data_IF_470074422111
#
_entry.id   IF_470074422111
#
_cell.length_a   1.000
_cell.length_b   1.000
_cell.length_c   1.000
_cell.angle_alpha   90.00
_cell.angle_beta   90.00
_cell.angle_gamma   90.00
#
_symmetry.space_group_name_H-M   'P 1'
#
loop_
_entity.id
_entity.type
_entity.pdbx_description
1 polymer ?
#
# COMPACT_ATOMS: atom_id res chain seq x y z
N UNK A 1 22.72 2.44 -28.99
CA UNK A 1 21.15 1.88 -28.41
C UNK A 1 20.25 2.42 -29.83
N UNK A 2 19.22 1.43 -29.37
CA UNK A 2 18.31 1.23 -31.00
C UNK A 2 17.83 2.59 -29.97
N UNK A 3 16.72 3.60 -31.59
CA UNK A 3 16.37 4.65 -31.21
C UNK A 3 14.96 4.38 -30.64
N UNK A 4 14.19 3.59 -30.80
CA UNK A 4 13.15 2.67 -29.63
C UNK A 4 13.22 3.06 -28.19
N UNK A 5 14.54 2.34 -27.84
CA UNK A 5 14.99 2.27 -26.38
C UNK A 5 14.97 3.38 -26.31
N UNK A 6 16.19 4.43 -26.64
CA UNK A 6 16.05 5.84 -26.53
C UNK A 6 14.40 6.50 -26.13
N UNK A 7 13.67 6.30 -26.82
CA UNK A 7 12.33 7.26 -26.78
C UNK A 7 11.60 6.83 -25.77
N UNK A 8 11.95 5.45 -25.69
CA UNK A 8 10.86 4.63 -24.21
C UNK A 8 11.83 5.24 -23.05
N UNK A 9 13.15 5.28 -23.17
CA UNK A 9 14.14 5.81 -21.77
C UNK A 9 13.32 7.14 -22.06
N UNK A 10 13.61 7.99 -22.86
CA UNK A 10 12.83 9.38 -22.65
C UNK A 10 11.57 9.46 -22.04
N UNK A 11 10.96 8.62 -22.38
CA UNK A 11 9.03 8.89 -21.73
C UNK A 11 8.64 7.99 -20.02
N UNK A 12 9.73 7.68 -19.41
CA UNK A 12 9.63 6.69 -18.43
C UNK A 12 10.65 7.94 -17.49
N UNK A 13 11.33 8.21 -18.02
CA UNK A 13 12.70 9.49 -17.12
C UNK A 13 12.13 10.79 -17.13
N UNK A 14 11.23 11.46 -18.34
CA UNK A 14 11.03 12.40 -18.70
C UNK A 14 10.52 13.32 -17.15
N UNK A 15 10.11 12.80 -16.50
CA UNK A 15 8.42 13.22 -15.66
C UNK A 15 8.37 12.45 -14.10
N UNK A 16 8.85 12.86 -13.14
CA UNK A 16 8.81 12.05 -11.78
C UNK A 16 7.07 12.05 -11.39
N UNK A 17 6.69 10.85 -10.67
CA UNK A 17 5.39 10.62 -10.70
C UNK A 17 4.56 11.24 -9.72
N UNK A 18 3.93 11.49 -9.73
CA UNK A 18 2.85 12.25 -9.13
C UNK A 18 2.50 11.68 -7.77
N UNK A 19 2.90 13.22 -7.20
CA UNK A 19 2.82 13.10 -5.63
C UNK A 19 1.35 12.99 -4.60
N UNK A 20 -0.18 13.32 -5.64
CA UNK A 20 -1.08 13.27 -4.79
C UNK A 20 -1.49 12.20 -4.87
N UNK A 21 -1.41 10.68 -5.64
CA UNK A 21 -2.15 9.42 -5.18
C UNK A 21 -1.80 9.18 -3.71
N UNK A 22 -0.16 8.77 -3.53
CA UNK A 22 0.40 8.27 -1.68
C UNK A 22 -0.21 9.43 -1.10
N UNK A 23 -0.32 10.97 -1.29
CA UNK A 23 -0.70 12.23 -0.28
C UNK A 23 -2.29 11.82 0.67
N UNK A 24 -2.74 11.32 -0.72
CA UNK A 24 -4.47 11.12 -0.74
C UNK A 24 -4.55 10.20 0.50
N UNK A 25 -3.96 9.09 -0.37
CA UNK A 25 -3.74 7.89 0.54
C UNK A 25 -3.64 8.03 2.28
N UNK A 26 -2.52 8.65 2.45
CA UNK A 26 -2.07 9.14 3.65
C UNK A 26 -3.36 9.71 4.75
N UNK A 27 -3.88 10.80 3.89
CA UNK A 27 -4.49 11.74 4.53
C UNK A 27 -5.68 10.87 4.48
N UNK A 28 -6.16 9.76 3.85
CA UNK A 28 -7.67 9.19 3.90
C UNK A 28 -7.07 7.84 5.27
N UNK A 29 -5.85 7.49 5.33
CA UNK A 29 -5.24 6.29 6.51
C UNK A 29 -5.51 7.48 7.89
N UNK A 30 -4.97 8.48 7.87
CA UNK A 30 -5.30 9.72 8.79
C UNK A 30 -6.62 9.56 9.52
N UNK A 31 -7.16 9.87 8.82
CA UNK A 31 -8.51 10.19 8.98
C UNK A 31 -9.17 9.06 8.99
N UNK A 32 -9.28 7.92 8.60
CA UNK A 32 -9.60 6.53 9.01
C UNK A 32 -9.34 5.94 10.25
N UNK A 33 -8.06 6.45 10.72
CA UNK A 33 -7.48 6.36 12.49
C UNK A 33 -7.89 7.55 13.17
N UNK A 34 -8.39 8.51 12.54
CA UNK A 34 -8.87 9.25 13.51
C UNK A 34 -10.37 9.62 13.94
N UNK A 35 -11.08 8.77 13.53
CA UNK A 35 -12.39 8.03 12.98
C UNK A 35 -12.52 6.90 13.74
N UNK A 36 -11.79 6.19 14.18
CA UNK A 36 -11.69 4.79 14.87
C UNK A 36 -12.53 5.29 16.51
N UNK A 37 -13.12 4.20 16.89
CA UNK A 37 -14.03 3.84 17.94
C UNK A 37 -12.69 4.15 19.07
N UNK A 38 -12.50 4.90 20.44
CA UNK A 38 -11.99 4.91 21.04
C UNK A 38 -11.35 3.96 22.27
N UNK A 39 -11.97 2.62 21.75
CA UNK A 39 -11.57 1.39 22.03
C UNK A 39 -10.47 1.08 21.85
N UNK A 40 -10.15 1.28 20.35
CA UNK A 40 -9.26 0.54 19.71
C UNK A 40 -8.14 1.83 19.38
N UNK A 41 -7.71 3.14 20.01
CA UNK A 41 -7.14 3.77 19.84
C UNK A 41 -5.89 3.80 20.85
N UNK A 42 -4.85 3.74 20.12
CA UNK A 42 -3.83 3.92 21.28
C UNK A 42 -2.70 5.13 21.18
N UNK A 43 -3.37 5.46 22.54
CA UNK A 43 -3.36 6.70 23.52
C UNK A 43 -4.39 7.80 22.70
N UNK A 44 -3.90 9.22 22.79
CA UNK A 44 -4.39 10.16 22.35
C UNK A 44 -4.57 10.08 20.68
N UNK A 45 -6.36 10.59 20.66
CA UNK A 45 -6.84 10.21 18.99
C UNK A 45 -5.94 10.87 18.17
N UNK A 46 -4.94 12.24 18.26
CA UNK A 46 -4.63 12.89 17.39
C UNK A 46 -3.54 13.07 17.09
N UNK A 47 -2.55 12.08 17.84
CA UNK A 47 -1.11 11.98 18.09
C UNK A 47 -0.93 11.11 17.02
N UNK A 48 -1.08 10.15 16.17
CA UNK A 48 -0.81 9.16 15.29
C UNK A 48 -0.81 10.14 13.70
N UNK A 49 -2.65 10.48 13.83
CA UNK A 49 -2.74 11.59 13.04
C UNK A 49 -1.54 13.06 12.65
N UNK A 50 -1.70 13.50 13.61
CA UNK A 50 -0.21 14.64 14.13
C UNK A 50 0.76 14.21 13.09
N UNK A 51 1.28 12.85 13.77
CA UNK A 51 3.03 12.20 13.10
C UNK A 51 2.74 12.21 11.61
N UNK A 52 1.47 11.68 11.30
CA UNK A 52 1.31 11.14 10.30
C UNK A 52 1.64 12.29 8.71
N UNK A 53 1.28 13.52 9.34
CA UNK A 53 0.52 14.66 8.47
C UNK A 53 2.22 15.47 8.59
N UNK A 54 2.70 15.06 9.47
CA UNK A 54 3.79 16.05 9.99
C UNK A 54 5.15 15.46 9.07
N UNK A 55 5.34 14.05 8.97
CA UNK A 55 5.97 13.32 7.93
C UNK A 55 5.42 13.46 6.64
N UNK A 56 4.27 13.72 6.49
CA UNK A 56 3.63 13.75 4.88
C UNK A 56 4.37 15.54 4.71
N UNK A 57 3.86 16.44 5.71
CA UNK A 57 4.38 18.05 5.41
C UNK A 57 6.03 17.59 5.06
N UNK A 58 6.72 17.28 5.42
CA UNK A 58 8.57 17.17 5.23
C UNK A 58 8.70 16.75 4.19
N UNK A 59 7.83 15.35 3.46
CA UNK A 59 8.27 14.83 2.25
C UNK A 59 7.77 15.79 1.23
N UNK A 60 6.38 16.52 1.67
CA UNK A 60 5.63 17.32 0.26
C UNK A 60 6.50 18.47 -0.28
N UNK A 61 7.25 19.26 1.23
CA UNK A 61 8.42 19.81 1.08
C UNK A 61 9.74 20.16 0.35
N UNK A 62 10.08 18.60 0.34
CA UNK A 62 11.24 18.07 -0.67
C UNK A 62 10.21 17.98 -1.98
N UNK A 63 9.18 17.40 -2.12
CA UNK A 63 9.01 17.30 -3.37
C UNK A 63 7.47 17.89 -3.64
N UNK A 64 7.13 18.83 -4.22
CA UNK A 64 5.86 19.28 -3.43
C UNK A 64 4.67 18.84 -5.03
N UNK A 65 5.14 18.58 -6.30
CA UNK A 65 4.64 18.13 -6.81
C UNK A 65 4.72 16.69 -7.59
N UNK A 66 6.08 16.17 -8.04
CA UNK A 66 6.63 14.92 -8.46
C UNK A 66 7.78 14.91 -7.65
N UNK A 67 7.65 13.45 -7.78
CA UNK A 67 8.54 12.99 -7.14
C UNK A 67 10.47 12.94 -8.08
N UNK A 68 11.09 14.04 -7.76
CA UNK A 68 12.20 14.03 -8.42
C UNK A 68 13.42 13.84 -7.57
N UNK A 69 13.03 14.33 -6.31
CA UNK A 69 14.76 14.21 -5.78
C UNK A 69 14.50 13.69 -4.75
N UNK A 70 15.75 12.58 -4.38
CA UNK A 70 15.54 11.73 -3.66
C UNK A 70 16.59 11.73 -2.46
N UNK A 71 17.15 12.01 -1.61
CA UNK A 71 18.07 12.40 -0.50
C UNK A 71 17.42 10.91 1.02
N UNK A 72 18.68 10.74 1.31
CA UNK A 72 18.39 9.14 2.21
C UNK A 72 17.54 9.35 3.66
N UNK A 73 17.65 10.83 3.90
CA UNK A 73 15.98 11.60 4.81
C UNK A 73 15.34 11.39 4.29
N UNK A 74 14.34 11.62 3.25
CA UNK A 74 13.41 11.68 2.27
C UNK A 74 12.72 10.27 2.15
N UNK A 75 14.22 9.32 1.47
CA UNK A 75 13.78 8.03 1.43
C UNK A 75 13.31 7.50 2.98
N UNK A 76 14.10 7.88 4.31
CA UNK A 76 14.29 6.98 5.52
C UNK A 76 12.61 7.66 5.83
N UNK A 77 11.87 8.78 6.18
CA UNK A 77 10.87 9.64 6.42
C UNK A 77 9.50 8.88 5.18
N UNK A 78 9.80 8.74 4.06
CA UNK A 78 8.93 8.01 3.49
C UNK A 78 8.50 6.39 3.69
N UNK A 79 9.75 5.66 3.99
CA UNK A 79 9.72 4.15 4.64
C UNK A 79 9.01 4.06 6.11
N UNK A 80 9.44 5.39 6.80
CA UNK A 80 8.57 5.60 8.33
C UNK A 80 7.20 5.90 8.46
N UNK A 81 6.85 6.69 7.34
CA UNK A 81 5.70 6.81 7.14
C UNK A 81 4.78 6.09 7.21
N UNK A 82 5.01 4.72 5.78
CA UNK A 82 4.21 3.98 5.92
C UNK A 82 4.57 2.84 7.04
N UNK A 83 5.60 2.61 7.77
CA UNK A 83 5.81 1.58 8.68
C UNK A 83 4.90 2.19 10.16
N UNK A 84 4.96 3.66 9.87
CA UNK A 84 3.56 3.64 11.28
C UNK A 84 2.09 3.75 11.28
N UNK A 85 1.77 3.85 9.56
CA UNK A 85 0.41 3.52 9.23
C UNK A 85 0.23 1.91 9.63
N UNK A 86 1.32 0.98 9.32
CA UNK A 86 1.32 -0.44 9.10
C UNK A 86 0.93 -0.55 10.56
N UNK A 87 2.18 -0.49 11.83
CA UNK A 87 1.80 -0.42 13.09
C UNK A 87 1.08 -0.38 13.94
N UNK A 88 0.49 0.78 13.60
CA UNK A 88 -0.35 1.29 14.50
C UNK A 88 -1.69 0.88 14.06
N UNK A 89 -1.81 0.45 12.54
CA UNK A 89 -2.87 -0.05 12.17
C UNK A 89 -3.43 -1.75 12.88
N UNK A 90 -1.85 -2.65 13.20
CA UNK A 90 -1.36 -3.78 13.39
C UNK A 90 -1.91 -3.80 15.43
N UNK A 91 -1.77 -2.29 15.76
CA UNK A 91 -2.06 -2.52 17.10
C UNK A 91 -3.83 -2.44 17.52
N UNK A 92 -4.27 -1.35 16.22
CA UNK A 92 -5.80 -1.22 16.62
C UNK A 92 -6.21 -2.89 16.02
N UNK A 93 -5.72 -3.46 14.87
CA UNK A 93 -6.49 -4.96 15.10
C UNK A 93 -6.04 -6.23 16.26
N UNK A 94 -5.21 -5.40 16.95
CA UNK A 94 -4.84 -6.27 18.06
C UNK A 94 -6.18 -6.21 19.03
N UNK A 95 -6.36 -5.08 19.37
CA UNK A 95 -7.55 -4.24 20.20
C UNK A 95 -8.90 -4.83 19.84
N UNK A 96 -8.92 -4.61 18.51
CA UNK A 96 -10.20 -4.98 17.53
C UNK A 96 -10.35 -6.65 18.03
N UNK A 97 -9.49 -7.59 17.79
CA UNK A 97 -9.41 -8.63 18.34
C UNK A 97 -10.21 -9.13 19.86
N UNK A 98 -9.40 -8.04 20.43
CA UNK A 98 -9.84 -8.34 22.20
C UNK A 98 -11.02 -7.65 22.03
N UNK A 99 -11.51 -6.82 21.50
CA UNK A 99 -12.66 -6.00 21.77
C UNK A 99 -14.24 -7.15 20.87
N UNK A 100 -13.99 -7.94 20.06
CA UNK A 100 -14.80 -9.00 19.29
C UNK A 100 -15.17 -10.22 20.06
N UNK A 101 -14.41 -10.52 21.21
CA UNK A 101 -14.28 -11.63 22.06
C UNK A 101 -15.04 -11.24 22.99
N UNK A 102 -15.64 -9.90 23.79
CA UNK A 102 -16.07 -9.57 24.51
C UNK A 102 -17.75 -9.81 24.20
N UNK A 103 -18.70 -10.59 24.66
CA UNK A 103 -20.21 -10.47 24.69
C UNK A 103 -20.64 -9.09 24.40
N UNK A 104 -20.66 -8.07 25.43
CA UNK A 104 -21.18 -7.12 25.60
C UNK A 104 -21.11 -6.40 24.48
N UNK A 105 -20.21 -6.15 23.43
CA UNK A 105 -19.25 -4.59 22.33
C UNK A 105 -21.05 -4.59 21.47
N UNK A 106 -21.07 -3.42 21.25
CA UNK A 106 -21.84 -3.22 20.31
C UNK A 106 -21.38 -3.51 18.73
N UNK A 107 -22.14 -4.39 17.91
CA UNK A 107 -21.90 -5.37 16.52
C UNK A 107 -21.48 -4.48 15.55
N UNK A 108 -22.45 -3.30 15.57
CA UNK A 108 -22.67 -2.17 14.51
C UNK A 108 -21.09 -1.29 14.37
N UNK A 109 -20.86 -0.61 15.51
CA UNK A 109 -19.70 0.15 15.63
C UNK A 109 -18.49 -0.80 15.07
N UNK A 110 -18.45 -2.09 15.55
CA UNK A 110 -17.66 -3.11 15.15
C UNK A 110 -17.17 -3.38 14.01
N UNK A 111 -18.09 -3.56 12.95
CA UNK A 111 -18.08 -4.07 11.41
C UNK A 111 -17.84 -2.40 10.70
N UNK A 112 -17.60 -1.51 11.37
CA UNK A 112 -17.05 -0.20 10.79
C UNK A 112 -15.84 -0.12 11.21
N UNK A 113 -15.22 -0.26 12.28
CA UNK A 113 -14.01 -0.59 13.13
C UNK A 113 -13.22 -1.75 11.97
N UNK A 114 -13.95 -2.49 11.46
CA UNK A 114 -13.28 -3.99 11.22
C UNK A 114 -13.02 -3.15 9.68
N UNK A 115 -14.02 -2.24 8.74
CA UNK A 115 -14.17 -2.41 7.50
C UNK A 115 -13.01 -0.87 7.78
N UNK A 116 -12.71 -0.12 8.74
CA UNK A 116 -11.32 1.29 8.99
C UNK A 116 -9.85 0.15 9.03
N UNK A 117 -9.92 -0.63 9.63
CA UNK A 117 -8.83 -1.20 10.34
C UNK A 117 -8.46 -2.27 9.03
N UNK A 118 -9.27 -3.11 8.26
CA UNK A 118 -8.93 -3.60 6.69
C UNK A 118 -8.44 -2.31 5.81
N UNK A 119 -8.96 -1.10 5.51
CA UNK A 119 -8.87 0.05 4.59
C UNK A 119 -7.80 0.53 5.04
N UNK A 120 -6.90 0.58 5.94
CA UNK A 120 -5.95 1.42 6.57
C UNK A 120 -4.84 0.05 6.52
N UNK A 121 -5.26 -1.40 6.44
CA UNK A 121 -4.16 -2.07 6.08
C UNK A 121 -3.75 -2.20 4.46
N UNK A 122 -4.87 -1.96 3.73
CA UNK A 122 -4.51 -2.04 2.47
C UNK A 122 -3.76 -0.55 2.17
N UNK A 123 -3.93 0.56 2.40
CA UNK A 123 -3.22 1.80 2.37
C UNK A 123 -1.98 1.88 2.93
N UNK A 124 -1.21 0.88 4.55
CA UNK A 124 -0.06 0.96 4.64
C UNK A 124 0.61 -0.50 3.88
N UNK A 125 0.34 -1.19 3.51
CA UNK A 125 0.95 -1.87 2.72
C UNK A 125 1.18 -1.76 1.58
N UNK A 126 0.19 -0.99 0.81
CA UNK A 126 0.28 -0.33 -0.82
C UNK A 126 1.19 0.44 -0.78
N UNK A 127 1.39 1.53 0.23
CA UNK A 127 2.64 2.67 0.85
C UNK A 127 3.66 1.65 0.60
N UNK A 128 3.58 1.24 1.14
CA UNK A 128 5.33 0.17 1.98
C UNK A 128 5.56 -0.46 0.34
N UNK A 129 4.78 -1.30 0.05
CA UNK A 129 5.11 -1.91 -1.40
C UNK A 129 6.10 -1.29 -2.32
N UNK A 130 5.17 0.15 -2.74
CA UNK A 130 5.43 1.31 -3.68
C UNK A 130 6.73 2.02 -3.47
N UNK A 131 6.78 1.95 -1.83
CA UNK A 131 8.10 2.55 -1.09
C UNK A 131 9.50 1.49 -1.57
N UNK A 132 9.55 0.10 -1.19
CA UNK A 132 10.38 -0.94 -1.58
C UNK A 132 10.85 -1.23 -2.31
N UNK A 133 9.77 -1.99 -3.56
CA UNK A 133 10.25 -1.90 -4.80
C UNK A 133 10.96 -1.21 -5.86
N UNK A 134 11.88 -2.03 -6.85
CA UNK A 134 12.71 -1.50 -7.60
C UNK A 134 13.43 -0.02 -6.87
N UNK A 135 13.79 -0.32 -5.65
CA UNK A 135 15.15 1.04 -5.11
C UNK A 135 13.60 2.34 -4.68
N UNK A 136 12.60 2.22 -4.89
CA UNK A 136 11.11 3.57 -4.73
C UNK A 136 10.93 4.07 -5.40
N UNK A 137 10.40 5.12 -5.39
CA UNK A 137 9.01 6.11 -6.91
C UNK A 137 10.22 6.60 -7.70
N UNK A 138 11.04 7.31 -6.63
CA UNK A 138 12.10 8.17 -7.80
C UNK A 138 12.93 7.44 -8.50
N UNK A 139 13.84 6.36 -7.38
CA UNK A 139 14.64 5.68 -8.75
C UNK A 139 13.99 4.66 -9.89
N UNK A 140 12.49 4.39 -10.00
CA UNK A 140 11.85 4.09 -11.17
C UNK A 140 11.59 4.80 -12.19
N UNK A 141 12.05 6.12 -11.41
CA UNK A 141 11.35 7.39 -12.98
C UNK A 141 12.77 7.62 -13.23
N UNK A 142 13.51 7.80 -12.60
CA UNK A 142 14.85 8.54 -12.90
C UNK A 142 16.47 7.55 -13.45
N UNK A 143 15.85 6.19 -12.21
CA UNK A 143 17.02 5.36 -13.33
C UNK A 143 17.20 4.21 -14.17
N UNK A 144 18.37 4.36 -14.96
CA UNK A 144 17.78 3.45 -16.46
C UNK A 144 17.69 2.08 -16.01
N UNK A 145 16.81 1.20 -17.11
CA UNK A 145 15.97 0.08 -16.59
C UNK A 145 17.29 -1.05 -15.88
N UNK A 146 18.77 -1.13 -16.61
CA UNK A 146 19.86 -2.19 -16.38
C UNK A 146 20.37 -1.91 -15.13
N UNK A 147 20.19 -0.03 -14.44
CA UNK A 147 20.25 0.24 -13.40
C UNK A 147 19.78 0.23 -12.54
N UNK A 148 18.24 -0.56 -12.50
CA UNK A 148 17.12 -0.38 -11.46
C UNK A 148 17.52 -1.32 -10.80
N UNK A 149 17.48 -1.46 -9.31
CA UNK A 149 17.43 -2.92 -8.15
C UNK A 149 16.12 -3.71 -8.91
N UNK A 150 16.87 -5.02 -8.47
CA UNK A 150 15.94 -6.37 -8.58
C UNK A 150 14.33 -5.78 -8.07
N UNK A 151 13.44 -6.53 -8.64
CA UNK A 151 11.86 -6.57 -8.72
C UNK A 151 11.69 -7.13 -7.77
N UNK A 152 11.05 -6.62 -6.16
CA UNK A 152 10.24 -7.33 -5.45
C UNK A 152 9.15 -7.88 -5.93
N UNK A 153 8.52 -7.46 -6.76
CA UNK A 153 7.01 -8.13 -6.72
C UNK A 153 7.27 -7.86 -8.86
N UNK A 154 6.52 -9.09 -9.39
CA UNK A 154 6.50 -9.08 -11.12
C UNK A 154 5.09 -8.96 -11.34
N UNK A 155 4.70 -8.07 -11.96
CA UNK A 155 3.41 -7.39 -12.69
C UNK A 155 3.18 -8.18 -13.89
N UNK A 156 1.73 -8.03 -14.45
CA UNK A 156 1.79 -8.98 -15.36
C UNK A 156 2.05 -8.17 -16.75
N UNK A 157 2.21 -6.92 -16.97
CA UNK A 157 3.20 -6.01 -17.95
C UNK A 157 4.67 -6.52 -18.04
N UNK A 158 5.32 -6.66 -17.07
CA UNK A 158 6.88 -7.65 -16.89
C UNK A 158 6.44 -8.70 -18.25
N UNK A 159 5.59 -9.59 -18.57
CA UNK A 159 5.87 -10.42 -19.02
C UNK A 159 4.71 -10.82 -20.34
N UNK A 160 4.36 -9.58 -20.64
CA UNK A 160 3.29 -9.46 -21.69
C UNK A 160 3.84 -9.36 -23.05
N UNK A 161 5.24 -9.91 -22.94
CA UNK A 161 5.93 -9.16 -24.35
C UNK A 161 5.82 -9.84 -25.40
N UNK A 162 5.76 -11.02 -25.26
CA UNK A 162 4.80 -12.67 -26.49
C UNK A 162 2.94 -12.44 -26.60
N UNK A 163 2.55 -11.99 -25.76
CA UNK A 163 1.03 -11.88 -25.88
C UNK A 163 0.58 -11.30 -27.44
N UNK A 164 -0.94 -11.18 -27.55
CA UNK A 164 -1.39 -11.05 -28.56
C UNK A 164 -1.36 -9.16 -28.63
N UNK A 165 -1.51 -8.82 -29.77
CA UNK A 165 -1.09 -7.63 -30.41
C UNK A 165 -1.57 -6.51 -29.47
N UNK A 166 -3.05 -6.51 -28.75
CA UNK A 166 -3.99 -5.52 -28.14
C UNK A 166 -3.68 -5.44 -26.58
N UNK A 167 -2.48 -6.84 -26.31
CA UNK A 167 -1.74 -6.61 -24.79
C UNK A 167 -0.36 -6.46 -24.72
N UNK A 168 0.45 -6.71 -25.65
CA UNK A 168 2.28 -6.54 -26.07
C UNK A 168 2.00 -5.12 -26.01
N UNK A 169 1.12 -4.41 -26.33
CA UNK A 169 1.04 -3.04 -26.66
C UNK A 169 1.15 -2.51 -25.41
N UNK A 170 1.02 -2.77 -23.87
CA UNK A 170 1.30 -2.25 -23.32
C UNK A 170 2.69 -3.25 -21.95
N UNK A 171 3.60 -3.96 -22.66
CA UNK A 171 4.44 -4.56 -22.38
C UNK A 171 5.48 -3.28 -22.17
N UNK A 172 5.91 -4.30 -20.63
CA UNK A 172 6.90 -3.14 -20.02
C UNK A 172 8.19 -3.14 -21.08
N UNK A 173 8.67 -3.53 -21.85
CA UNK A 173 9.62 -3.79 -23.28
C UNK A 173 8.96 -2.76 -24.06
N UNK A 174 7.52 -3.24 -24.78
CA UNK A 174 7.59 -2.24 -25.89
C UNK A 174 7.03 -1.27 -25.60
N UNK A 175 6.58 -0.78 -24.31
CA UNK A 175 5.85 0.74 -23.86
C UNK A 175 6.74 1.16 -23.22
N UNK A 176 8.13 0.96 -22.69
CA UNK A 176 8.25 1.22 -21.08
C UNK A 176 7.72 1.44 -19.76
N UNK A 177 6.99 0.69 -19.84
CA UNK A 177 6.05 0.70 -18.52
C UNK A 177 6.66 0.21 -17.52
N UNK A 178 6.26 1.34 -16.15
CA UNK A 178 6.54 0.98 -14.64
C UNK A 178 5.88 1.32 -13.81
N UNK A 179 5.46 0.46 -12.27
CA UNK A 179 4.13 0.29 -11.61
C UNK A 179 4.29 1.67 -11.14
N UNK A 180 3.25 2.00 -10.75
CA UNK A 180 2.93 3.29 -9.99
C UNK A 180 2.46 3.12 -8.50
N UNK A 181 2.09 4.00 -7.69
CA UNK A 181 1.75 4.28 -6.47
C UNK A 181 -0.04 3.20 -6.52
N UNK A 182 -0.92 3.81 -7.76
CA UNK A 182 -2.19 2.99 -8.01
C UNK A 182 -2.09 1.53 -7.89
N UNK A 183 -0.75 0.86 -8.95
CA UNK A 183 -0.32 -0.57 -9.07
C UNK A 183 0.00 -1.45 -7.96
N UNK A 184 0.76 -0.72 -7.16
CA UNK A 184 0.69 -1.11 -5.37
C UNK A 184 -0.26 -1.22 -4.76
N UNK A 185 -1.23 -0.31 -4.54
CA UNK A 185 -2.36 0.12 -3.98
C UNK A 185 -3.22 -1.55 -4.50
N UNK A 186 -3.20 -1.27 -5.77
CA UNK A 186 -4.15 -2.98 -6.12
C UNK A 186 -3.49 -4.03 -5.84
N UNK A 187 -2.29 -4.14 -5.91
CA UNK A 187 -1.31 -5.44 -5.35
C UNK A 187 -1.68 -5.47 -3.81
N UNK A 188 -1.59 -4.43 -3.23
CA UNK A 188 -2.83 -4.60 -2.00
C UNK A 188 -3.79 -5.09 -1.63
N UNK A 189 -4.49 -4.44 -2.19
CA UNK A 189 -6.03 -4.66 -1.98
C UNK A 189 -5.78 -6.27 -2.52
N UNK A 190 -5.45 -6.28 -3.56
CA UNK A 190 -5.76 -8.09 -4.08
C UNK A 190 -5.58 -8.97 -3.32
N UNK A 191 -4.21 -8.68 -2.54
CA UNK A 191 -3.50 -9.48 -1.62
C UNK A 191 -4.01 -9.65 -0.17
N UNK A 192 -5.03 -8.44 0.00
CA UNK A 192 -5.63 -8.24 1.32
C UNK A 192 -6.87 -9.05 0.95
N UNK A 193 -7.52 -8.92 0.27
CA UNK A 193 -8.73 -9.73 -0.52
C UNK A 193 -8.77 -11.65 -0.35
N UNK A 194 -7.53 -11.50 -0.93
CA UNK A 194 -7.80 -13.01 -1.33
C UNK A 194 -8.90 -13.68 -2.35
N UNK A 195 -9.52 -13.09 -2.93
CA UNK A 195 -10.73 -13.37 -4.10
C UNK A 195 -10.48 -12.45 -5.66
N UNK A 196 -9.69 -11.69 -5.39
CA UNK A 196 -8.93 -11.35 -6.74
C UNK A 196 -8.28 -12.08 -7.52
N UNK A 197 -8.23 -12.26 -8.89
CA UNK A 197 -6.91 -12.83 -9.86
C UNK A 197 -5.34 -12.22 -8.83
N UNK A 198 -5.28 -13.69 -8.87
CA UNK A 198 -3.28 -13.18 -8.44
C UNK A 198 -2.43 -12.79 -9.66
N UNK A 199 -2.71 -10.99 -9.87
CA UNK A 199 -1.63 -10.76 -10.63
C UNK A 199 -0.49 -10.14 -11.02
N UNK A 200 0.34 -10.75 -9.91
CA UNK A 200 1.48 -9.97 -9.46
C UNK A 200 2.06 -10.90 -8.33
N UNK A 201 3.50 -11.43 -8.85
CA UNK A 201 3.92 -12.67 -7.85
C UNK A 201 4.93 -11.53 -7.04
N UNK A 202 5.20 -12.09 -5.84
CA UNK A 202 6.39 -11.59 -4.91
C UNK A 202 7.58 -12.33 -4.90
N UNK A 203 8.65 -11.79 -5.64
CA UNK A 203 9.84 -12.61 -6.01
C UNK A 203 11.10 -12.52 -4.84
N UNK A 204 11.03 -11.65 -3.98
CA UNK A 204 11.81 -11.81 -3.28
C UNK A 204 11.31 -12.54 -1.51
N UNK A 205 12.09 -12.66 -0.78
CA UNK A 205 11.87 -13.55 0.60
C UNK A 205 11.21 -12.37 1.39
N UNK A 206 11.66 -10.97 1.13
CA UNK A 206 10.87 -9.67 1.97
C UNK A 206 9.64 -9.37 1.57
N UNK A 207 9.11 -9.61 0.28
CA UNK A 207 8.04 -9.34 -0.45
C UNK A 207 7.08 -10.58 -0.04
N UNK A 208 7.34 -11.75 0.03
CA UNK A 208 6.60 -12.78 0.54
C UNK A 208 6.36 -12.89 1.58
N UNK A 209 7.30 -12.42 2.60
CA UNK A 209 7.08 -12.24 3.95
C UNK A 209 6.21 -10.93 4.77
N UNK A 210 6.17 -9.73 4.02
CA UNK A 210 5.18 -8.55 3.91
C UNK A 210 3.59 -8.87 3.32
N UNK A 211 3.86 -9.93 2.52
CA UNK A 211 2.46 -10.18 1.42
C UNK A 211 1.58 -11.01 2.61
N UNK A 212 2.30 -12.34 3.56
CA UNK A 212 1.75 -12.90 4.28
C UNK A 212 1.72 -12.32 5.63
N UNK A 213 2.43 -11.49 6.29
CA UNK A 213 1.57 -10.44 7.34
C UNK A 213 0.36 -9.74 6.89
N UNK A 214 0.38 -9.34 5.68
CA UNK A 214 -0.77 -8.41 5.12
C UNK A 214 -2.03 -9.51 4.98
N UNK A 215 -1.62 -10.51 4.25
CA UNK A 215 -2.83 -11.47 4.17
C UNK A 215 -3.63 -12.05 5.39
N UNK A 216 -2.70 -12.66 6.52
CA UNK A 216 -2.86 -12.92 7.54
C UNK A 216 -3.65 -11.55 8.20
N UNK A 217 -3.20 -10.57 8.72
CA UNK A 217 -4.06 -9.52 9.31
C UNK A 217 -5.27 -9.40 8.53
N UNK A 218 -5.13 -9.32 7.09
CA UNK A 218 -6.40 -9.07 6.35
C UNK A 218 -7.95 -10.34 6.77
N UNK A 219 -7.19 -11.60 6.55
CA UNK A 219 -7.88 -12.86 7.22
C UNK A 219 -8.41 -12.91 8.08
N UNK A 220 -8.07 -12.22 9.45
CA UNK A 220 -8.42 -12.29 10.74
C UNK A 220 -9.42 -11.61 10.82
N UNK A 221 -9.07 -10.19 10.53
CA UNK A 221 -10.29 -9.20 10.46
C UNK A 221 -11.35 -9.58 9.77
N UNK A 222 -11.47 -10.47 9.00
CA UNK A 222 -12.74 -10.86 8.13
C UNK A 222 -13.40 -12.19 9.06
N UNK A 223 -12.89 -12.89 9.33
CA UNK A 223 -13.22 -13.98 10.14
C UNK A 223 -13.37 -13.26 11.67
N UNK A 224 -13.32 -12.12 11.71
CA UNK A 224 -13.49 -12.23 13.41
C UNK A 224 -15.51 -11.42 13.19
N UNK A 225 -14.97 -10.32 11.75
CA UNK A 225 -16.29 -9.82 11.38
C UNK A 225 -17.35 -11.16 10.76
N UNK A 226 -17.23 -11.68 10.37
CA UNK A 226 -18.09 -13.15 9.86
C UNK A 226 -18.63 -13.35 11.24
N UNK A 227 -17.85 -14.03 12.32
CA UNK A 227 -18.25 -14.84 13.18
C UNK A 227 -18.98 -13.89 14.27
N UNK A 228 -18.71 -13.16 14.53
CA UNK A 228 -19.65 -11.70 15.07
C UNK A 228 -21.04 -11.65 13.90
N UNK A 229 -21.28 -11.35 13.45
CA UNK A 229 -22.35 -11.03 12.48
C UNK A 229 -23.07 -12.59 12.88
N UNK A 230 -22.51 -13.86 12.40
CA UNK A 230 -23.24 -14.97 12.66
C UNK A 230 -23.64 -14.74 13.81
N UNK A 231 -22.90 -14.88 14.85
CA UNK A 231 -23.17 -14.79 16.63
C UNK A 231 -24.53 -13.87 16.94
N UNK A 232 -24.25 -12.72 16.06
CA UNK A 232 -25.64 -11.66 16.27
C UNK A 232 -26.65 -12.62 15.67
N UNK A 233 -26.92 -13.20 14.95
CA UNK A 233 -28.16 -13.52 13.96
C UNK A 233 -28.76 -14.94 15.04
N UNK A 234 -27.86 -15.76 15.99
CA UNK A 234 -27.95 -17.15 16.15
C UNK A 234 -28.51 -16.75 17.63
N UNK A 235 -28.26 -15.83 18.34
CA UNK A 235 -28.65 -15.26 19.80
C UNK A 235 -30.06 -14.34 20.08
N UNK A 236 -31.15 -14.61 18.89
CA UNK A 236 -32.65 -13.75 18.81
C UNK A 236 -33.02 -14.79 19.36
#
# INVERSE_FOLDING_TARGET
>A
MDPLDEELERRRTSTGEHRLPPAVAVIVAGATYALLPSSLLFGPRLIVPVVELALLVALIATNPRRMTRETKWSRILSVAQAAVVILTNMVALGLLITTLTDPAAEGGSLLLAALQVWLTNVIGFGLLYWELDRGGPVARRKLRRDDMPPADWRFSQDENDDAVQEVSVGASKASGWIPTFVDYLYLSLTNSSAFSPTDTMPLTSRAKMLMGIQASAALLTSLLVIARAVGSLGGG
#
